data_IF_633895940674
#
_entry.id   IF_633895940674
#
_cell.length_a   1.000
_cell.length_b   1.000
_cell.length_c   1.000
_cell.angle_alpha   90.00
_cell.angle_beta   90.00
_cell.angle_gamma   90.00
#
_symmetry.space_group_name_H-M   'P 1'
#
loop_
_entity.id
_entity.type
_entity.pdbx_description
1 polymer ?
#
# COMPACT_ATOMS: atom_id res chain seq x y z
N UNK A 1 5.34 0.59 -20.31
CA UNK A 1 5.16 0.06 -18.61
C UNK A 1 5.13 1.80 -18.33
N UNK A 2 3.51 1.68 -17.82
CA UNK A 2 3.14 3.32 -17.01
C UNK A 2 4.06 2.88 -15.84
N UNK A 3 4.62 4.71 -15.59
CA UNK A 3 5.31 4.57 -14.22
C UNK A 3 4.90 6.28 -13.78
N UNK A 4 4.68 6.52 -12.25
CA UNK A 4 4.49 7.60 -11.61
C UNK A 4 5.34 7.86 -10.68
N UNK A 5 6.40 8.77 -10.76
CA UNK A 5 7.30 9.40 -9.80
C UNK A 5 6.98 10.32 -9.38
N UNK A 6 7.12 10.49 -7.56
CA UNK A 6 6.31 11.65 -6.64
C UNK A 6 7.44 11.76 -5.71
N UNK A 7 7.80 13.06 -5.68
CA UNK A 7 9.19 13.42 -4.32
C UNK A 7 8.20 13.83 -3.02
N UNK A 8 8.02 13.17 -2.26
CA UNK A 8 7.63 12.96 -0.87
C UNK A 8 8.78 13.57 -0.04
N UNK A 9 8.01 14.89 0.68
CA UNK A 9 8.97 15.27 2.17
C UNK A 9 8.02 14.88 2.86
N UNK A 10 8.77 14.70 4.76
CA UNK A 10 8.11 14.82 5.48
C UNK A 10 7.61 16.39 6.45
N UNK A 11 6.38 16.30 6.84
CA UNK A 11 6.33 17.55 7.26
C UNK A 11 6.54 17.05 8.76
N UNK A 12 6.78 15.95 9.42
CA UNK A 12 6.98 16.23 10.83
C UNK A 12 7.84 14.85 11.28
N UNK A 13 8.40 14.62 12.64
CA UNK A 13 8.79 13.56 12.56
C UNK A 13 8.13 11.96 12.15
N UNK A 14 8.84 10.85 11.95
CA UNK A 14 7.98 9.40 11.40
C UNK A 14 8.60 8.53 11.90
N UNK A 15 7.21 7.62 13.09
CA UNK A 15 7.59 6.56 13.48
C UNK A 15 7.78 5.50 12.96
N UNK A 16 8.85 4.80 12.51
CA UNK A 16 8.83 3.66 11.88
C UNK A 16 9.21 2.81 12.82
N UNK A 17 8.72 1.35 11.86
CA UNK A 17 9.33 0.42 12.17
C UNK A 17 10.37 -0.22 11.05
N UNK A 18 11.29 -1.18 11.10
CA UNK A 18 12.50 -1.99 10.18
C UNK A 18 11.37 -3.28 10.14
N UNK A 19 12.99 -4.10 9.50
CA UNK A 19 12.22 -5.21 9.92
C UNK A 19 12.43 -6.28 11.11
N UNK A 20 13.59 -5.70 11.66
CA UNK A 20 13.68 -5.96 12.76
C UNK A 20 12.64 -4.85 13.56
N UNK A 21 11.91 -5.20 15.03
CA UNK A 21 11.09 -3.97 15.89
C UNK A 21 11.85 -3.39 16.85
N UNK A 22 13.09 -3.96 17.10
CA UNK A 22 14.03 -3.29 18.03
C UNK A 22 15.25 -2.99 17.43
N UNK A 23 15.37 -2.99 16.56
CA UNK A 23 16.18 -2.43 15.04
C UNK A 23 16.17 -0.81 15.19
N UNK A 24 17.16 -0.49 13.96
CA UNK A 24 16.61 0.95 13.53
C UNK A 24 15.31 1.11 12.41
N UNK A 25 14.47 2.25 12.35
CA UNK A 25 13.67 2.50 12.25
C UNK A 25 14.29 2.82 10.32
N UNK A 26 13.16 2.19 9.28
CA UNK A 26 13.38 1.80 7.90
C UNK A 26 12.03 2.30 7.48
N UNK A 27 12.14 3.29 6.47
CA UNK A 27 11.63 3.49 5.37
C UNK A 27 11.55 2.37 4.38
N UNK A 28 10.53 1.69 3.97
CA UNK A 28 10.01 0.45 3.11
C UNK A 28 8.94 0.31 2.21
N UNK A 29 9.17 0.15 0.88
CA UNK A 29 8.18 -0.18 0.16
C UNK A 29 7.28 -0.86 0.43
N UNK A 30 7.38 -2.02 0.94
CA UNK A 30 6.00 -2.80 1.35
C UNK A 30 4.99 -1.81 2.55
N UNK A 31 5.78 -0.93 3.58
CA UNK A 31 5.01 -0.21 4.37
C UNK A 31 4.40 0.85 3.29
N UNK A 32 4.69 1.68 2.51
CA UNK A 32 3.69 2.39 1.48
C UNK A 32 2.77 1.97 0.78
N UNK A 33 3.19 0.97 0.05
CA UNK A 33 2.29 -0.07 -0.54
C UNK A 33 1.22 -0.77 0.55
N UNK A 34 1.20 -0.96 2.00
CA UNK A 34 0.19 -1.49 2.64
C UNK A 34 -0.75 0.09 2.85
N UNK A 35 0.02 1.03 2.60
CA UNK A 35 -1.00 2.30 3.28
C UNK A 35 -1.61 2.62 2.14
N UNK A 36 -1.33 2.80 0.66
CA UNK A 36 -1.70 2.92 -0.82
C UNK A 36 -3.07 1.43 -1.02
N UNK A 37 -2.75 0.83 -0.35
CA UNK A 37 -4.01 -0.54 -0.21
C UNK A 37 -4.97 -0.53 0.66
N UNK A 38 -4.76 0.29 1.61
CA UNK A 38 -5.47 0.41 2.87
C UNK A 38 -6.23 1.72 2.34
N UNK A 39 -5.55 2.80 1.80
CA UNK A 39 -6.62 3.91 1.36
C UNK A 39 -7.19 3.45 -0.02
N UNK A 40 -7.17 2.67 -1.15
CA UNK A 40 -7.74 2.30 -1.74
C UNK A 40 -9.39 1.43 -1.29
N UNK A 41 -8.78 0.82 -0.31
CA UNK A 41 -10.21 -0.15 0.28
C UNK A 41 -11.26 1.53 0.90
N UNK A 42 -10.55 2.22 1.57
CA UNK A 42 -11.41 3.44 1.75
C UNK A 42 -11.91 4.04 0.80
N UNK A 43 -11.34 4.49 -0.56
CA UNK A 43 -12.07 5.08 -1.46
C UNK A 43 -13.14 3.58 -2.15
N UNK A 44 -13.09 2.71 -2.24
CA UNK A 44 -13.66 1.39 -2.69
C UNK A 44 -14.91 1.27 -1.80
N UNK A 45 -14.83 1.97 -0.24
CA UNK A 45 -16.08 1.70 0.52
C UNK A 45 -16.69 2.29 0.49
N UNK A 46 -16.30 3.84 -0.11
CA UNK A 46 -17.14 4.90 -0.36
C UNK A 46 -18.33 4.50 -1.32
N UNK A 47 -18.05 4.07 -2.10
CA UNK A 47 -18.84 3.58 -3.55
C UNK A 47 -19.77 2.39 -3.08
N UNK A 48 -19.68 0.94 -2.37
CA UNK A 48 -19.87 0.14 -2.00
C UNK A 48 -19.72 -0.07 -0.62
N UNK A 49 -20.70 -0.88 0.08
CA UNK A 49 -20.53 -1.59 1.46
C UNK A 49 -19.80 -3.14 1.36
N UNK A 50 -20.47 -3.49 -0.14
CA UNK A 50 -20.35 -5.18 -0.43
C UNK A 50 -18.63 -5.30 0.34
N UNK A 51 -18.07 -5.63 1.00
CA UNK A 51 -16.87 -6.46 1.40
C UNK A 51 -16.05 -7.59 0.43
N UNK A 52 -16.83 -8.22 -0.60
CA UNK A 52 -16.74 -9.47 -1.49
C UNK A 52 -16.15 -8.24 -2.35
N UNK A 53 -17.17 -7.47 -2.97
CA UNK A 53 -16.47 -6.57 -4.47
C UNK A 53 -15.19 -5.24 -4.09
N UNK A 54 -15.41 -5.31 -2.63
CA UNK A 54 -13.87 -4.21 -2.33
C UNK A 54 -12.63 -5.38 -2.08
N UNK A 55 -12.70 -6.23 -1.83
CA UNK A 55 -12.05 -7.50 -1.82
C UNK A 55 -11.72 -8.35 -3.21
N UNK A 56 -12.15 -8.11 -4.43
CA UNK A 56 -12.32 -8.44 -5.40
C UNK A 56 -11.07 -7.31 -5.95
N UNK A 57 -11.78 -6.39 -5.97
CA UNK A 57 -11.15 -5.35 -6.59
C UNK A 57 -9.96 -4.80 -6.26
N UNK A 58 -9.63 -4.79 -5.13
CA UNK A 58 -8.30 -4.03 -4.16
C UNK A 58 -7.36 -5.71 -4.60
N UNK A 59 -7.63 -6.64 -4.56
CA UNK A 59 -7.07 -7.58 -4.79
C UNK A 59 -6.25 -7.94 -6.23
N UNK A 60 -7.49 -7.26 -7.46
CA UNK A 60 -6.61 -7.19 -8.40
C UNK A 60 -5.47 -6.48 -9.23
N UNK A 61 -5.75 -5.36 -7.92
CA UNK A 61 -4.17 -4.07 -7.95
C UNK A 61 -3.31 -5.01 -7.61
N UNK A 62 -3.49 -5.04 -6.22
CA UNK A 62 -2.09 -4.97 -4.90
C UNK A 62 -1.79 -6.84 -5.06
N UNK A 63 -2.80 -8.01 -5.70
CA UNK A 63 -2.56 -9.22 -5.90
C UNK A 63 -3.11 -10.04 -4.66
N UNK A 64 -3.16 -10.90 -4.40
CA UNK A 64 -3.87 -11.83 -2.89
C UNK A 64 -2.58 -12.88 -3.22
N UNK A 65 -2.72 -14.13 -2.07
CA UNK A 65 -2.15 -15.47 -1.92
C UNK A 65 -2.63 -16.34 -3.54
N UNK A 66 -3.33 -15.68 -3.81
CA UNK A 66 -4.06 -16.61 -5.43
C UNK A 66 -3.19 -15.53 -6.61
N UNK A 67 -2.76 -14.19 -6.66
CA UNK A 67 -2.55 -13.68 -7.39
C UNK A 67 -1.27 -12.66 -7.17
N UNK A 68 -0.13 -12.44 -8.74
CA UNK A 68 0.14 -11.59 -8.58
C UNK A 68 -0.69 -10.30 -8.37
N UNK A 69 0.39 -9.12 -7.97
CA UNK A 69 0.07 -7.65 -8.16
C UNK A 69 0.45 -6.77 -9.81
N UNK A 70 0.01 -6.57 -10.01
CA UNK A 70 -0.35 -5.83 -11.17
C UNK A 70 0.43 -4.17 -10.93
N UNK A 71 0.96 -3.83 -9.99
CA UNK A 71 1.35 -2.60 -9.48
C UNK A 71 3.13 -2.56 -8.58
N UNK A 72 3.63 -2.36 -8.88
CA UNK A 72 5.10 -2.62 -8.12
C UNK A 72 5.49 -0.84 -7.31
N UNK A 73 5.84 -0.99 -5.85
CA UNK A 73 6.02 0.16 -5.34
C UNK A 73 7.73 0.44 -5.36
N UNK A 74 8.19 1.42 -5.02
CA UNK A 74 9.53 1.16 -5.53
C UNK A 74 10.27 2.77 -4.49
N UNK A 75 11.02 2.74 -3.82
CA UNK A 75 11.44 3.96 -3.35
C UNK A 75 13.24 4.03 -3.33
#
# INVERSE_FOLDING_TARGET
MASITVRLQTTGPMFLKGADPRGDPEFRAASIRGQLRFWLRAILGAETQNLTAIWEQESAIFGSTGAGSKVMVRL
#
